data_IF_463978573889
#
_entry.id   IF_463978573889
#
_cell.length_a   1.000
_cell.length_b   1.000
_cell.length_c   1.000
_cell.angle_alpha   90.00
_cell.angle_beta   90.00
_cell.angle_gamma   90.00
#
_symmetry.space_group_name_H-M   'P 1'
#
loop_
_entity.id
_entity.type
_entity.pdbx_description
1 polymer ?
#
# COMPACT_ATOMS: atom_id res chain seq x y z
N UNK A 1 -60.13 6.80 -2.46
CA UNK A 1 -59.39 6.14 -1.51
C UNK A 1 -58.09 5.38 -2.49
N UNK A 2 -57.09 6.34 -2.96
CA UNK A 2 -55.89 5.87 -2.69
C UNK A 2 -55.64 4.61 -3.30
N UNK A 3 -53.92 5.04 -3.92
CA UNK A 3 -53.09 5.73 -3.98
C UNK A 3 -52.29 4.85 -5.11
N UNK A 4 -51.50 5.66 -6.26
CA UNK A 4 -50.68 4.85 -7.22
C UNK A 4 -48.95 5.72 -6.87
N UNK A 5 -48.31 4.92 -6.00
CA UNK A 5 -46.62 5.44 -5.62
C UNK A 5 -45.95 4.32 -6.01
N UNK A 6 -45.23 4.70 -6.90
CA UNK A 6 -43.49 4.89 -7.01
C UNK A 6 -43.28 4.88 -8.89
N UNK A 7 -42.60 6.10 -8.69
CA UNK A 7 -41.58 6.82 -9.91
C UNK A 7 -40.40 5.87 -9.51
N UNK A 8 -39.93 5.54 -10.68
CA UNK A 8 -38.37 5.29 -10.97
C UNK A 8 -37.49 6.49 -11.04
N UNK A 9 -37.16 7.02 -9.72
CA UNK A 9 -35.91 7.94 -9.73
C UNK A 9 -34.77 7.51 -10.74
N UNK A 10 -34.63 7.41 -11.84
CA UNK A 10 -33.51 7.49 -12.30
C UNK A 10 -32.62 8.57 -11.88
N UNK A 11 -31.38 8.49 -11.05
CA UNK A 11 -30.01 8.93 -10.55
C UNK A 11 -29.29 9.45 -12.02
N UNK A 12 -29.89 10.29 -12.36
CA UNK A 12 -28.50 10.59 -13.83
C UNK A 12 -27.44 11.09 -12.57
N UNK A 13 -26.36 10.31 -13.39
CA UNK A 13 -25.25 11.18 -12.86
C UNK A 13 -24.78 12.19 -13.52
N UNK A 14 -24.61 13.47 -12.85
CA UNK A 14 -24.20 14.88 -13.09
C UNK A 14 -22.64 14.70 -13.32
N UNK A 15 -22.41 14.58 -14.31
CA UNK A 15 -21.12 15.26 -15.27
C UNK A 15 -20.92 16.05 -14.67
N UNK A 16 -20.09 16.60 -13.16
CA UNK A 16 -19.50 18.37 -12.94
C UNK A 16 -19.01 18.68 -14.31
N UNK A 17 -18.79 20.12 -14.28
CA UNK A 17 -18.63 20.93 -15.87
C UNK A 17 -17.28 20.88 -15.13
N UNK A 18 -16.89 20.93 -16.79
CA UNK A 18 -15.00 21.53 -17.13
C UNK A 18 -15.21 22.96 -17.56
N UNK A 19 -14.45 23.52 -16.16
CA UNK A 19 -14.42 24.87 -15.96
C UNK A 19 -13.02 25.81 -16.12
N UNK A 20 -12.82 26.53 -16.86
CA UNK A 20 -11.48 27.03 -17.53
C UNK A 20 -11.59 28.65 -16.63
N UNK A 21 -10.79 28.39 -15.43
CA UNK A 21 -10.27 29.33 -14.79
C UNK A 21 -9.27 29.98 -15.04
N UNK A 22 -9.07 31.71 -14.93
CA UNK A 22 -7.49 32.05 -14.99
C UNK A 22 -7.07 32.39 -13.29
N UNK A 23 -6.39 31.75 -12.62
CA UNK A 23 -5.83 32.03 -11.20
C UNK A 23 -4.25 33.29 -11.70
N UNK A 24 -4.41 34.04 -10.60
CA UNK A 24 -3.42 35.00 -10.31
C UNK A 24 -2.77 35.10 -9.59
N UNK A 25 -1.14 34.49 -9.41
CA UNK A 25 -0.36 34.55 -8.59
C UNK A 25 0.75 35.45 -9.00
N UNK A 26 0.79 36.32 -7.25
CA UNK A 26 1.62 37.03 -6.92
C UNK A 26 3.33 36.17 -7.00
N UNK A 27 3.70 36.43 -7.88
CA UNK A 27 5.57 35.80 -7.99
C UNK A 27 6.29 36.80 -7.62
N UNK A 28 7.30 36.85 -6.61
CA UNK A 28 8.99 37.46 -6.68
C UNK A 28 10.19 37.06 -7.22
N UNK A 29 10.73 37.64 -7.29
CA UNK A 29 11.61 37.38 -8.38
C UNK A 29 12.77 36.18 -7.61
N UNK A 30 13.04 34.92 -8.19
CA UNK A 30 13.33 33.56 -7.47
C UNK A 30 12.35 32.83 -7.20
N UNK A 31 11.38 32.89 -6.66
CA UNK A 31 10.28 32.42 -5.71
C UNK A 31 9.75 31.47 -7.07
N UNK A 32 10.01 29.82 -6.48
CA UNK A 32 9.69 28.64 -7.25
C UNK A 32 8.04 28.59 -7.04
N UNK A 33 6.95 28.77 -8.03
CA UNK A 33 5.58 28.15 -8.22
C UNK A 33 5.57 26.93 -7.36
N UNK A 34 6.28 25.94 -7.05
CA UNK A 34 6.14 24.73 -6.45
C UNK A 34 5.04 23.57 -7.35
N UNK A 35 4.47 23.73 -8.21
CA UNK A 35 3.71 23.06 -8.77
C UNK A 35 4.36 22.28 -10.11
N UNK A 36 4.20 21.08 -10.27
CA UNK A 36 4.80 20.06 -11.31
C UNK A 36 4.03 19.81 -12.15
N UNK A 37 4.01 20.18 -13.33
CA UNK A 37 2.83 19.72 -14.29
C UNK A 37 3.63 18.04 -15.28
N UNK A 38 3.00 17.14 -15.86
CA UNK A 38 3.31 16.49 -16.24
C UNK A 38 3.42 16.86 -17.84
N UNK A 39 4.28 16.03 -19.16
CA UNK A 39 4.40 16.37 -20.42
C UNK A 39 2.77 16.41 -21.10
N UNK A 40 2.11 16.91 -20.17
CA UNK A 40 0.62 17.47 -21.03
C UNK A 40 0.20 18.31 -20.37
N UNK A 41 0.97 19.06 -19.63
CA UNK A 41 0.84 20.31 -18.49
C UNK A 41 -0.37 20.06 -17.40
N UNK A 42 -0.23 19.02 -17.17
CA UNK A 42 -1.46 18.67 -16.35
C UNK A 42 -0.78 18.60 -14.74
N UNK A 43 -0.82 19.47 -13.89
CA UNK A 43 -0.41 19.39 -11.90
C UNK A 43 -0.50 18.21 -11.86
N UNK A 44 0.30 17.58 -11.42
CA UNK A 44 0.33 16.39 -10.68
C UNK A 44 0.91 15.99 -9.43
N UNK A 45 1.66 17.34 -9.00
CA UNK A 45 2.43 17.85 -7.48
C UNK A 45 2.30 18.86 -7.41
N UNK A 46 2.28 19.08 -6.41
CA UNK A 46 2.00 20.19 -5.74
C UNK A 46 2.98 20.37 -4.48
N UNK A 47 3.94 21.15 -4.25
CA UNK A 47 4.86 21.20 -3.10
C UNK A 47 4.39 22.11 -2.20
N UNK A 48 4.40 21.66 -0.40
CA UNK A 48 3.88 22.19 0.68
C UNK A 48 4.90 23.29 0.73
N UNK A 49 4.15 24.53 1.04
CA UNK A 49 4.57 25.81 1.55
C UNK A 49 5.30 26.97 0.15
N UNK A 50 4.59 26.69 -1.00
CA UNK A 50 5.12 27.00 -1.86
C UNK A 50 3.79 27.73 -2.65
N UNK A 51 4.04 29.22 -3.41
CA UNK A 51 2.61 29.76 -3.84
C UNK A 51 1.64 28.70 -4.79
N UNK A 52 2.17 27.70 -5.78
CA UNK A 52 0.84 26.55 -6.35
C UNK A 52 0.01 26.11 -4.74
N UNK A 53 0.10 26.14 -3.74
CA UNK A 53 -0.18 25.14 -2.63
C UNK A 53 -1.08 26.38 -2.43
N UNK A 54 -2.63 25.98 -2.54
CA UNK A 54 -3.89 26.41 -2.25
C UNK A 54 -4.83 27.21 -3.42
N UNK A 55 -3.47 27.54 -4.56
CA UNK A 55 -4.14 28.47 -5.97
C UNK A 55 -3.90 27.31 -6.92
N UNK A 56 -3.01 26.43 -6.99
CA UNK A 56 -3.45 25.45 -8.17
C UNK A 56 -3.92 24.19 -7.60
N UNK A 57 -4.58 23.46 -8.21
CA UNK A 57 -5.07 21.98 -7.56
C UNK A 57 -4.14 20.60 -8.68
N UNK A 58 -4.30 19.56 -7.81
CA UNK A 58 -4.03 18.19 -8.82
C UNK A 58 -5.06 18.05 -9.79
N UNK A 59 -4.65 17.67 -10.82
CA UNK A 59 -5.45 18.03 -12.19
C UNK A 59 -5.62 19.07 -12.98
N UNK A 60 -5.36 20.16 -12.04
CA UNK A 60 -5.47 20.93 -13.14
C UNK A 60 -4.45 21.41 -14.59
N UNK A 61 -5.37 21.53 -15.59
CA UNK A 61 -4.53 21.21 -16.89
C UNK A 61 -4.49 22.66 -17.61
N UNK A 62 -2.71 23.15 -17.43
CA UNK A 62 -2.52 24.97 -17.97
C UNK A 62 -2.67 24.67 -18.81
N UNK A 63 -3.16 25.55 -19.77
CA UNK A 63 -3.23 26.22 -21.37
C UNK A 63 -2.53 27.22 -21.30
N UNK A 64 -2.38 28.55 -20.81
CA UNK A 64 -1.58 29.18 -21.11
C UNK A 64 -1.14 30.39 -19.70
N UNK A 65 -0.05 31.07 -20.10
CA UNK A 65 0.31 32.06 -18.58
C UNK A 65 0.53 33.37 -19.35
N UNK A 66 0.06 34.18 -18.80
CA UNK A 66 -0.05 35.61 -18.88
C UNK A 66 -0.47 35.84 -20.40
N UNK A 67 -1.32 34.98 -20.97
CA UNK A 67 -2.39 35.07 -22.19
C UNK A 67 -1.60 34.15 -23.14
N UNK A 68 -0.10 33.85 -23.29
CA UNK A 68 0.42 32.92 -23.97
C UNK A 68 0.31 31.81 -24.15
N UNK A 69 -0.38 30.76 -25.21
CA UNK A 69 -0.93 29.69 -25.02
C UNK A 69 0.61 28.84 -25.32
N UNK A 70 0.59 27.69 -24.03
CA UNK A 70 1.83 26.89 -23.72
C UNK A 70 1.57 25.71 -24.92
N UNK A 71 2.59 25.45 -25.62
CA UNK A 71 2.72 24.16 -25.76
C UNK A 71 3.23 22.90 -25.14
N UNK A 72 4.50 23.05 -25.08
CA UNK A 72 5.21 21.83 -24.32
C UNK A 72 5.67 22.27 -22.30
N UNK A 73 5.87 21.27 -21.51
CA UNK A 73 6.46 21.83 -20.41
C UNK A 73 7.74 22.66 -20.50
N UNK A 74 8.72 22.62 -21.07
CA UNK A 74 9.72 23.23 -20.87
C UNK A 74 9.53 24.81 -21.56
N UNK A 75 8.41 25.01 -22.40
CA UNK A 75 7.90 26.28 -22.88
C UNK A 75 7.03 26.82 -21.76
N UNK A 76 6.42 26.20 -20.52
CA UNK A 76 6.03 26.77 -19.46
C UNK A 76 7.18 27.08 -18.57
N UNK A 77 8.03 26.70 -17.81
CA UNK A 77 9.12 26.80 -16.94
C UNK A 77 9.56 28.62 -17.85
N UNK A 78 9.85 28.24 -19.01
CA UNK A 78 10.57 29.70 -19.94
C UNK A 78 9.87 30.69 -19.71
N UNK A 79 8.38 30.59 -19.75
CA UNK A 79 7.61 31.77 -19.97
C UNK A 79 7.53 31.60 -17.66
N UNK A 80 7.30 30.90 -17.21
CA UNK A 80 7.34 31.44 -15.56
C UNK A 80 8.38 32.08 -15.29
N UNK A 81 9.38 32.04 -15.74
CA UNK A 81 10.60 32.87 -15.45
C UNK A 81 10.72 34.30 -15.48
N UNK A 82 9.81 34.80 -16.70
CA UNK A 82 9.30 36.00 -16.87
C UNK A 82 7.96 36.71 -16.27
N UNK A 83 7.09 35.55 -15.17
CA UNK A 83 6.31 35.96 -15.02
C UNK A 83 6.55 36.74 -14.14
N UNK A 84 7.13 37.23 -13.19
CA UNK A 84 7.19 38.19 -12.28
C UNK A 84 6.70 39.85 -12.46
N UNK A 85 5.97 40.49 -11.88
CA UNK A 85 5.74 40.39 -10.87
C UNK A 85 4.12 39.21 -10.48
N UNK A 86 3.24 38.67 -11.36
CA UNK A 86 2.29 38.33 -11.78
C UNK A 86 2.07 37.37 -12.31
N UNK A 87 1.90 36.26 -12.57
CA UNK A 87 1.56 34.78 -13.41
C UNK A 87 -0.31 35.15 -13.05
N UNK A 88 -0.46 35.08 -14.12
CA UNK A 88 -2.06 34.70 -14.76
C UNK A 88 -1.87 33.62 -15.38
N UNK A 89 -2.24 32.27 -14.51
CA UNK A 89 -1.85 31.08 -15.09
C UNK A 89 -3.61 30.84 -15.63
N UNK A 90 -3.51 30.01 -16.88
CA UNK A 90 -5.26 29.71 -16.81
C UNK A 90 -4.96 28.37 -17.31
N UNK A 91 -5.70 27.69 -16.60
CA UNK A 91 -6.43 26.26 -15.94
C UNK A 91 -7.63 25.87 -16.60
N UNK A 92 -7.96 24.36 -17.35
CA UNK A 92 -8.94 24.07 -17.26
C UNK A 92 -9.17 22.48 -15.82
N UNK A 93 -9.83 23.24 -15.16
CA UNK A 93 -10.14 22.40 -14.11
C UNK A 93 -11.11 21.36 -14.22
N UNK A 94 -11.09 19.85 -14.01
CA UNK A 94 -12.10 19.22 -14.34
C UNK A 94 -12.40 18.40 -12.61
N UNK A 95 -12.95 18.60 -12.20
CA UNK A 95 -13.20 18.40 -10.85
C UNK A 95 -13.59 16.51 -10.95
N UNK A 96 -13.62 16.02 -11.81
CA UNK A 96 -13.85 14.49 -11.46
C UNK A 96 -12.77 13.87 -11.79
N UNK A 97 -11.64 14.29 -12.61
CA UNK A 97 -10.55 13.96 -13.12
C UNK A 97 -9.11 14.31 -12.17
N UNK A 98 -9.45 15.62 -11.22
CA UNK A 98 -8.82 15.87 -10.26
C UNK A 98 -8.92 15.35 -8.91
N UNK A 99 -10.00 14.86 -8.49
CA UNK A 99 -10.92 13.61 -7.90
C UNK A 99 -10.27 12.75 -8.18
N UNK A 100 -9.88 11.89 -8.99
CA UNK A 100 -9.67 10.87 -9.75
C UNK A 100 -7.97 10.93 -9.29
N UNK A 101 -7.60 12.01 -9.76
CA UNK A 101 -6.06 11.79 -9.66
C UNK A 101 -5.35 11.64 -8.07
N UNK A 102 -6.33 12.64 -7.34
CA UNK A 102 -6.36 12.82 -5.59
C UNK A 102 -6.57 11.86 -5.16
N UNK A 103 -7.27 10.78 -5.44
CA UNK A 103 -7.85 9.86 -4.77
C UNK A 103 -6.49 8.42 -5.18
N UNK A 104 -5.49 8.55 -6.42
CA UNK A 104 -4.95 7.57 -6.19
C UNK A 104 -3.57 8.27 -6.16
N UNK A 105 -3.38 9.10 -5.46
CA UNK A 105 -2.44 10.43 -5.00
C UNK A 105 -2.13 9.92 -3.15
N UNK A 106 -3.53 10.48 -2.60
CA UNK A 106 -3.66 9.93 -1.11
C UNK A 106 -3.92 8.83 -0.52
N UNK A 107 -3.09 8.46 0.00
CA UNK A 107 -3.80 7.35 0.69
C UNK A 107 -4.41 7.25 2.05
N UNK A 108 -5.04 6.93 1.96
CA UNK A 108 -6.54 6.40 3.36
C UNK A 108 -5.65 6.30 4.44
N UNK A 109 -5.74 7.04 5.86
CA UNK A 109 -5.00 6.88 6.75
C UNK A 109 -5.13 5.17 7.68
N UNK A 110 -6.45 5.02 7.30
CA UNK A 110 -6.21 3.32 7.19
C UNK A 110 -5.26 2.72 7.29
N UNK A 111 -4.49 2.62 6.05
CA UNK A 111 -3.19 2.16 5.00
C UNK A 111 -2.06 2.73 5.36
N UNK A 112 -2.27 3.60 6.23
CA UNK A 112 -0.70 4.77 6.39
C UNK A 112 0.11 3.54 7.21
N UNK A 113 -0.81 3.07 8.11
CA UNK A 113 0.02 2.10 8.98
C UNK A 113 0.58 0.75 8.49
N UNK A 114 0.65 0.67 7.20
CA UNK A 114 1.07 -0.36 6.25
C UNK A 114 2.24 0.33 5.81
N UNK A 115 2.68 1.22 5.67
CA UNK A 115 3.61 1.60 5.16
C UNK A 115 5.02 2.56 6.06
N UNK A 116 5.76 2.72 5.84
CA UNK A 116 6.93 3.44 6.48
C UNK A 116 7.62 4.43 5.85
N UNK A 117 7.26 5.66 5.62
CA UNK A 117 7.49 6.55 4.11
C UNK A 117 9.33 6.91 4.70
N UNK A 118 9.78 6.71 3.46
CA UNK A 118 11.34 6.68 3.33
C UNK A 118 11.40 7.95 2.40
N UNK A 119 12.53 8.48 2.38
CA UNK A 119 13.07 9.71 1.02
C UNK A 119 13.29 8.88 0.09
N UNK A 120 13.01 9.60 -1.05
CA UNK A 120 13.43 9.28 -2.54
C UNK A 120 12.29 8.05 -2.79
N UNK A 121 11.13 8.12 -1.96
CA UNK A 121 10.08 6.83 -2.39
C UNK A 121 8.73 7.68 -2.27
N UNK A 122 7.83 7.92 -3.77
CA UNK A 122 6.95 8.19 -3.65
C UNK A 122 5.46 7.09 -3.46
N UNK A 123 4.74 7.20 -2.67
CA UNK A 123 3.40 6.32 -2.21
C UNK A 123 2.12 6.69 -2.79
N UNK A 124 1.55 5.73 -3.55
CA UNK A 124 0.17 5.99 -4.41
C UNK A 124 -0.23 4.73 -3.89
N UNK A 125 -1.78 5.17 -4.47
CA UNK A 125 -2.93 3.77 -4.70
C UNK A 125 -2.84 3.57 -5.80
N UNK A 126 -2.58 2.25 -5.96
CA UNK A 126 -3.02 1.79 -7.68
C UNK A 126 -4.56 0.96 -7.54
N UNK A 127 -5.51 1.31 -8.10
CA UNK A 127 -6.78 0.76 -8.26
C UNK A 127 -6.85 -0.39 -9.61
N UNK A 128 -6.35 -1.92 -9.46
CA UNK A 128 -6.61 -2.79 -10.64
C UNK A 128 -8.44 -2.68 -10.86
N UNK A 129 -8.52 -3.25 -11.87
CA UNK A 129 -9.82 -3.69 -12.17
C UNK A 129 -10.45 -4.54 -13.33
N UNK A 130 -10.38 -5.84 -13.22
CA UNK A 130 -10.67 -6.76 -14.08
C UNK A 130 -11.73 -5.84 -15.34
N UNK A 131 -10.97 -6.20 -16.65
CA UNK A 131 -11.72 -5.89 -18.09
C UNK A 131 -12.54 -7.59 -18.89
N UNK A 132 -13.11 -7.16 -19.00
CA UNK A 132 -13.42 -8.75 -20.20
C UNK A 132 -12.61 -9.05 -20.83
N UNK A 133 -11.52 -10.35 -21.47
CA UNK A 133 -10.82 -10.37 -22.28
C UNK A 133 -9.29 -9.50 -22.07
N UNK A 134 -9.21 -8.75 -21.04
CA UNK A 134 -7.67 -8.12 -20.79
C UNK A 134 -7.17 -9.23 -19.58
N UNK A 135 -5.85 -9.83 -19.94
CA UNK A 135 -4.72 -10.51 -18.92
C UNK A 135 -4.51 -9.20 -17.62
N UNK A 136 -4.27 -9.78 -16.19
CA UNK A 136 -3.48 -8.93 -15.49
C UNK A 136 -1.82 -8.47 -15.65
N UNK A 137 -1.27 -9.56 -16.13
CA UNK A 137 -0.19 -9.24 -16.97
C UNK A 137 1.00 -9.15 -16.13
N UNK A 138 0.85 -9.26 -14.29
CA UNK A 138 1.70 -8.55 -13.61
C UNK A 138 2.84 -9.37 -13.00
N UNK A 139 3.89 -9.83 -13.00
CA UNK A 139 4.90 -10.37 -12.64
C UNK A 139 5.58 -9.89 -11.18
N UNK A 140 5.28 -10.30 -10.07
CA UNK A 140 6.02 -10.03 -9.00
C UNK A 140 6.97 -10.90 -8.48
N UNK A 141 7.93 -10.27 -8.00
CA UNK A 141 9.05 -11.20 -7.35
C UNK A 141 9.37 -10.68 -5.86
N UNK A 142 9.81 -11.80 -4.74
CA UNK A 142 10.29 -11.41 -3.50
C UNK A 142 11.75 -11.35 -3.42
N UNK A 143 11.85 -10.10 -2.66
CA UNK A 143 13.32 -9.73 -2.18
C UNK A 143 13.48 -9.37 -0.44
N UNK A 144 14.01 -9.60 0.13
CA UNK A 144 14.30 -8.99 1.35
C UNK A 144 13.55 -8.59 2.01
N UNK A 145 11.72 -9.33 2.28
CA UNK A 145 10.61 -9.55 2.55
C UNK A 145 10.20 -7.88 1.79
N UNK A 146 10.40 -7.90 0.52
CA UNK A 146 9.85 -6.94 -0.62
C UNK A 146 9.02 -7.51 -1.40
N UNK A 147 7.71 -7.21 -1.52
CA UNK A 147 7.42 -7.94 -3.18
C UNK A 147 7.16 -6.60 -4.12
N UNK A 148 8.41 -6.49 -5.10
CA UNK A 148 8.46 -6.09 -6.00
C UNK A 148 8.11 -6.21 -7.40
N UNK A 149 7.40 -5.63 -8.36
CA UNK A 149 7.02 -5.77 -9.55
C UNK A 149 8.03 -6.20 -10.66
N UNK A 150 8.52 -7.36 -10.99
CA UNK A 150 9.25 -7.77 -12.05
C UNK A 150 9.46 -7.38 -13.53
N UNK A 151 7.98 -7.78 -13.90
CA UNK A 151 7.50 -7.55 -15.51
C UNK A 151 6.15 -6.91 -15.08
N UNK A 152 5.68 -6.14 -16.55
CA UNK A 152 4.30 -5.74 -16.71
C UNK A 152 4.38 -6.21 -17.92
N UNK A 153 3.19 -6.79 -18.86
CA UNK A 153 3.27 -7.32 -19.70
C UNK A 153 2.41 -5.91 -20.59
N UNK A 154 2.36 -6.18 -21.73
CA UNK A 154 1.87 -4.50 -22.66
C UNK A 154 0.44 -5.35 -22.76
N UNK A 155 -0.03 -4.24 -22.97
CA UNK A 155 -1.50 -4.16 -23.16
C UNK A 155 -2.41 -4.90 -21.46
N UNK A 156 -1.87 -5.20 -20.58
CA UNK A 156 -2.30 -5.54 -19.37
C UNK A 156 -2.60 -4.55 -18.33
N UNK A 157 -4.20 -4.89 -17.45
CA UNK A 157 -4.16 -4.20 -16.64
C UNK A 157 -3.05 -3.44 -15.66
N UNK A 158 -1.85 -4.35 -15.01
CA UNK A 158 -0.98 -4.13 -14.71
C UNK A 158 0.06 -3.20 -15.37
N UNK A 159 0.09 -2.84 -16.74
CA UNK A 159 0.77 -1.94 -17.03
C UNK A 159 0.50 -0.56 -17.28
N UNK A 160 -0.60 -0.17 -17.13
CA UNK A 160 -1.41 1.00 -17.07
C UNK A 160 -1.15 1.90 -15.50
N UNK A 161 -1.23 1.28 -14.13
CA UNK A 161 -1.05 1.09 -13.08
C UNK A 161 0.06 1.04 -12.28
N UNK A 162 0.77 0.30 -12.73
CA UNK A 162 2.34 -0.63 -12.02
C UNK A 162 3.25 -0.42 -12.88
N UNK A 163 4.69 0.16 -12.63
CA UNK A 163 5.86 0.20 -12.98
C UNK A 163 6.44 -0.85 -12.93
N UNK A 164 7.77 -1.75 -13.37
CA UNK A 164 8.53 -2.18 -12.96
C UNK A 164 9.68 -1.75 -12.30
N UNK A 165 9.84 -2.52 -10.76
CA UNK A 165 10.48 -2.03 -9.94
C UNK A 165 9.49 -1.11 -8.71
N UNK A 166 8.44 -1.28 -8.94
CA UNK A 166 7.59 -0.95 -7.76
C UNK A 166 7.18 -1.85 -6.31
N UNK A 167 7.02 -1.37 -5.37
CA UNK A 167 7.14 -1.93 -4.11
C UNK A 167 5.63 -2.35 -3.69
N UNK A 168 4.96 -3.32 -3.86
CA UNK A 168 3.36 -3.72 -3.63
C UNK A 168 3.88 -3.90 -1.55
N UNK A 169 3.62 -2.66 -1.11
CA UNK A 169 3.37 -2.68 0.38
C UNK A 169 2.29 -2.99 1.03
N UNK A 170 0.75 -3.41 0.52
CA UNK A 170 -0.30 -3.92 1.01
C UNK A 170 -0.76 -4.29 -0.08
N UNK A 171 -2.30 -5.71 0.01
CA UNK A 171 -3.09 -5.91 -0.76
C UNK A 171 -4.35 -5.67 -0.12
N UNK A 172 -4.90 -4.42 -0.31
CA UNK A 172 -6.90 -3.95 -0.02
C UNK A 172 -6.65 -3.81 1.55
N UNK A 173 -5.55 -3.52 1.71
CA UNK A 173 -5.35 -2.65 3.21
C UNK A 173 -5.05 -3.61 4.12
N UNK A 174 -4.32 -4.94 3.90
CA UNK A 174 -3.33 -5.95 3.55
C UNK A 174 -2.19 -6.16 3.57
N UNK A 175 -1.11 -5.75 4.39
CA UNK A 175 0.34 -5.75 4.49
C UNK A 175 0.92 -6.96 3.62
N UNK A 176 1.90 -6.75 3.00
CA UNK A 176 2.19 -8.05 1.87
C UNK A 176 4.02 -7.86 2.27
N UNK A 177 4.08 -9.26 3.00
CA UNK A 177 5.84 -9.16 2.55
C UNK A 177 6.78 -10.21 1.94
N UNK A 178 5.85 -11.01 1.30
CA UNK A 178 5.78 -12.48 0.56
C UNK A 178 5.13 -12.18 -0.93
N UNK A 179 5.80 -12.71 -1.65
CA UNK A 179 4.99 -13.10 -3.18
C UNK A 179 4.37 -13.98 -3.27
N UNK A 180 3.95 -15.20 -2.36
CA UNK A 180 3.21 -15.75 -2.05
C UNK A 180 1.68 -15.48 -1.36
N UNK A 181 1.78 -14.61 -0.65
CA UNK A 181 1.02 -14.04 0.15
C UNK A 181 0.24 -12.90 -0.84
N UNK A 182 0.90 -12.30 -1.58
CA UNK A 182 0.74 -11.04 -2.67
C UNK A 182 -0.42 -11.70 -3.15
N UNK A 183 0.33 -12.96 -4.02
CA UNK A 183 -0.31 -13.74 -5.14
C UNK A 183 -1.96 -14.07 -4.62
N UNK A 184 -2.03 -15.03 -3.15
CA UNK A 184 -3.24 -15.08 -2.98
C UNK A 184 -3.88 -14.42 -2.92
N UNK A 185 -3.64 -13.38 -2.09
CA UNK A 185 -4.69 -12.05 -2.15
C UNK A 185 -5.28 -11.41 -3.15
N UNK A 186 -3.99 -11.54 -4.08
CA UNK A 186 -4.15 -10.54 -5.13
C UNK A 186 -5.77 -11.53 -6.34
N UNK A 187 -5.41 -12.80 -6.07
CA UNK A 187 -6.55 -13.87 -6.80
C UNK A 187 -7.77 -13.68 -6.19
N UNK A 188 -7.62 -14.11 -5.14
CA UNK A 188 -9.17 -13.85 -3.97
C UNK A 188 -9.69 -12.61 -3.93
N UNK A 189 -9.15 -11.38 -4.33
CA UNK A 189 -9.97 -10.01 -4.37
C UNK A 189 -10.22 -9.99 -5.41
N UNK A 190 -9.67 -10.38 -6.49
CA UNK A 190 -10.25 -10.00 -8.32
C UNK A 190 -11.08 -11.14 -8.39
N UNK A 191 -11.54 -12.54 -7.82
CA UNK A 191 -12.40 -13.06 -8.38
C UNK A 191 -13.52 -12.95 -7.47
N UNK A 192 -13.75 -12.24 -6.16
CA UNK A 192 -14.69 -11.98 -5.03
C UNK A 192 -14.76 -10.08 -6.03
N UNK A 193 -14.37 -9.38 -5.92
CA UNK A 193 -14.81 -7.80 -6.24
C UNK A 193 -14.59 -7.35 -7.33
N UNK A 194 -13.70 -8.45 -8.26
CA UNK A 194 -13.65 -7.66 -9.72
C UNK A 194 -12.29 -6.44 -10.06
N UNK A 195 -12.11 -5.69 -8.42
CA UNK A 195 -11.01 -5.05 -7.84
C UNK A 195 -10.53 -5.19 -7.18
N UNK A 196 -9.30 -4.44 -6.86
CA UNK A 196 -8.20 -4.53 -5.77
C UNK A 196 -7.41 -3.16 -5.59
N UNK A 197 -7.53 -2.62 -4.49
CA UNK A 197 -6.26 -1.57 -4.35
C UNK A 197 -5.35 -1.97 -3.67
N UNK A 198 -3.96 -1.28 -4.04
CA UNK A 198 -2.88 -1.76 -3.63
C UNK A 198 -2.02 -0.39 -3.17
N UNK A 199 -1.52 -0.35 -2.28
CA UNK A 199 -0.44 0.72 -1.85
C UNK A 199 1.09 0.11 -2.51
N UNK A 200 1.31 1.12 -3.10
CA UNK A 200 2.66 1.01 -4.31
C UNK A 200 3.75 2.02 -3.63
N UNK A 201 4.71 1.73 -3.23
CA UNK A 201 6.30 2.41 -3.02
C UNK A 201 6.73 2.53 -4.03
N UNK A 202 6.83 3.74 -4.85
CA UNK A 202 7.62 4.04 -6.04
C UNK A 202 8.82 4.75 -5.69
N UNK A 203 9.81 3.88 -6.58
CA UNK A 203 11.77 4.66 -6.43
C UNK A 203 11.31 6.05 -7.03
N UNK A 204 11.56 7.13 -6.74
CA UNK A 204 11.55 8.62 -7.32
C UNK A 204 13.52 9.07 -7.45
N UNK A 205 14.33 8.58 -6.29
CA UNK A 205 15.73 8.97 -7.14
C UNK A 205 16.25 7.77 -7.24
N UNK A 206 17.30 8.71 -7.88
CA UNK A 206 18.68 7.56 -8.80
C UNK A 206 19.03 6.28 -7.88
N UNK A 207 19.49 7.04 -6.61
CA UNK A 207 19.67 6.10 -5.65
C UNK A 207 18.93 4.51 -4.99
N UNK A 208 17.17 4.86 -5.60
CA UNK A 208 16.19 4.38 -4.93
C UNK A 208 16.06 3.45 -6.25
N UNK A 209 16.27 4.14 -7.55
CA UNK A 209 16.06 3.16 -8.90
C UNK A 209 16.88 2.04 -8.95
N UNK A 210 18.23 2.34 -8.37
CA UNK A 210 19.05 1.37 -8.66
C UNK A 210 18.85 0.19 -7.73
N UNK A 211 18.70 0.70 -6.71
CA UNK A 211 18.57 -0.33 -5.61
C UNK A 211 17.02 -1.50 -5.90
N UNK A 212 16.27 -0.80 -6.55
CA UNK A 212 15.13 -1.50 -7.30
C UNK A 212 15.49 -2.31 -8.55
N UNK A 213 16.47 -1.97 -9.17
CA UNK A 213 16.77 -2.61 -10.72
C UNK A 213 17.83 -3.74 -9.95
N UNK A 214 18.55 -3.56 -9.02
CA UNK A 214 19.80 -4.81 -8.51
C UNK A 214 19.12 -5.80 -8.11
N UNK A 215 18.55 -5.10 -6.85
CA UNK A 215 17.19 -5.78 -6.42
C UNK A 215 15.97 -7.01 -7.34
N UNK A 216 15.84 -6.46 -8.57
CA UNK A 216 15.48 -7.56 -9.30
C UNK A 216 16.45 -8.74 -10.06
N UNK A 217 17.33 -7.91 -10.87
CA UNK A 217 18.85 -8.67 -11.36
C UNK A 217 19.33 -9.90 -10.26
N UNK A 218 19.10 -9.60 -8.90
CA UNK A 218 19.85 -10.60 -7.93
C UNK A 218 19.30 -12.13 -7.77
N UNK A 219 20.05 -13.06 -8.19
CA UNK A 219 19.41 -14.38 -8.48
C UNK A 219 18.78 -14.57 -7.48
N UNK A 220 17.62 -15.42 -6.95
CA UNK A 220 17.45 -16.09 -5.81
C UNK A 220 18.17 -17.08 -5.45
N UNK A 221 19.25 -17.07 -4.64
CA UNK A 221 20.09 -17.60 -4.46
C UNK A 221 19.25 -18.09 -3.04
N UNK A 222 18.63 -19.51 -3.59
CA UNK A 222 18.44 -20.47 -2.32
C UNK A 222 19.84 -20.42 -1.58
N UNK A 223 19.68 -20.16 -0.08
CA UNK A 223 21.51 -20.61 0.34
C UNK A 223 21.78 -22.24 0.00
N UNK A 224 22.33 -22.41 -0.58
CA UNK A 224 23.36 -23.50 -0.76
C UNK A 224 22.32 -24.67 -0.15
N UNK A 225 22.21 -25.70 -0.10
CA UNK A 225 21.37 -26.48 0.19
C UNK A 225 22.21 -27.39 1.32
N UNK A 226 22.73 -26.24 2.78
CA UNK A 226 23.63 -27.14 3.23
C UNK A 226 23.17 -28.84 3.42
N UNK A 227 24.30 -29.36 3.21
CA UNK A 227 23.90 -31.35 3.35
C UNK A 227 24.01 -30.88 5.39
N UNK A 228 22.84 -31.50 5.59
CA UNK A 228 22.81 -31.98 6.92
C UNK A 228 23.65 -33.09 7.33
N UNK A 229 24.52 -32.73 8.00
CA UNK A 229 25.38 -33.65 8.30
C UNK A 229 25.06 -35.14 9.11
N UNK A 230 25.30 -36.44 8.71
CA UNK A 230 24.43 -37.67 9.26
C UNK A 230 23.99 -38.08 10.92
N UNK A 231 24.57 -37.34 11.13
CA UNK A 231 24.33 -37.30 12.88
C UNK A 231 23.33 -35.76 13.41
N UNK A 232 22.93 -34.93 12.78
CA UNK A 232 21.78 -34.04 12.61
C UNK A 232 20.68 -35.00 12.09
N UNK A 233 20.81 -35.06 11.10
CA UNK A 233 19.63 -36.18 10.35
C UNK A 233 19.32 -37.52 11.15
N UNK A 234 20.14 -38.17 12.01
CA UNK A 234 20.08 -39.31 12.87
C UNK A 234 19.36 -38.30 13.92
N UNK A 235 19.34 -37.61 14.97
CA UNK A 235 18.79 -36.55 15.90
C UNK A 235 17.44 -36.02 15.26
N UNK A 236 17.28 -35.48 14.16
CA UNK A 236 15.75 -35.31 13.15
C UNK A 236 15.15 -36.30 13.37
N UNK A 237 16.08 -37.27 12.65
CA UNK A 237 14.76 -38.69 12.52
C UNK A 237 14.06 -39.09 13.65
N UNK A 238 14.97 -39.29 14.82
CA UNK A 238 14.94 -39.74 16.23
C UNK A 238 13.64 -38.96 16.47
N UNK A 239 13.95 -37.32 16.92
CA UNK A 239 12.90 -36.33 17.11
C UNK A 239 11.84 -36.67 16.74
N UNK A 240 11.68 -36.95 15.48
CA UNK A 240 10.23 -36.81 14.48
C UNK A 240 9.54 -37.68 14.73
N UNK A 241 10.44 -39.50 14.79
CA UNK A 241 9.91 -40.13 15.45
C UNK A 241 9.24 -40.45 16.64
N UNK A 242 9.61 -39.44 17.82
CA UNK A 242 9.00 -38.69 19.19
C UNK A 242 7.56 -38.42 18.98
N UNK A 243 8.30 -37.40 18.38
CA UNK A 243 7.10 -36.26 18.22
C UNK A 243 6.02 -37.31 17.18
N UNK A 244 5.83 -38.17 16.64
CA UNK A 244 4.42 -38.61 16.00
C UNK A 244 4.25 -39.73 16.82
N UNK A 245 4.65 -40.46 17.87
CA UNK A 245 4.58 -41.30 18.77
C UNK A 245 3.84 -40.69 19.67
N UNK A 246 4.11 -39.03 20.03
CA UNK A 246 3.03 -38.71 20.81
C UNK A 246 1.72 -38.66 20.70
N UNK A 247 0.83 -39.35 21.57
CA UNK A 247 -0.81 -39.26 20.73
C UNK A 247 -1.10 -37.81 20.98
N UNK A 248 -2.09 -37.36 19.66
CA UNK A 248 -2.15 -36.27 19.50
C UNK A 248 -3.01 -35.43 21.09
N UNK A 249 -3.34 -34.30 21.22
CA UNK A 249 -4.04 -34.13 22.88
C UNK A 249 -5.19 -34.52 21.98
N UNK A 250 -5.66 -34.75 23.25
CA UNK A 250 -7.24 -35.29 23.11
C UNK A 250 -8.28 -33.70 23.52
N UNK A 251 -8.04 -32.45 23.81
CA UNK A 251 -8.74 -31.99 23.81
C UNK A 251 -8.34 -30.53 23.39
N UNK A 252 -8.68 -29.74 21.98
CA UNK A 252 -8.96 -28.11 21.99
C UNK A 252 -9.27 -27.92 23.17
N UNK A 253 -8.21 -26.64 24.29
CA UNK A 253 -8.78 -26.17 25.40
C UNK A 253 -10.58 -24.58 24.54
N UNK A 254 -10.37 -25.03 23.75
CA UNK A 254 -11.24 -23.93 22.40
C UNK A 254 -11.98 -25.06 21.97
N UNK A 255 -13.08 -25.55 22.05
CA UNK A 255 -14.33 -25.41 21.14
C UNK A 255 -14.99 -24.27 20.66
N UNK A 256 -15.03 -24.69 19.05
CA UNK A 256 -15.42 -23.66 18.41
C UNK A 256 -16.97 -23.82 18.08
N UNK A 257 -17.54 -24.38 19.07
CA UNK A 257 -19.47 -24.52 18.81
C UNK A 257 -19.28 -24.80 20.68
N UNK A 258 -20.72 -23.73 20.93
CA UNK A 258 -21.34 -23.64 22.19
C UNK A 258 -21.72 -25.50 22.25
N UNK A 259 -21.23 -26.05 23.89
CA UNK A 259 -21.65 -27.05 24.67
C UNK A 259 -22.94 -26.55 25.02
N UNK A 260 -24.03 -27.09 24.83
CA UNK A 260 -25.34 -27.06 25.57
C UNK A 260 -25.11 -27.46 27.04
N UNK A 261 -24.15 -28.13 27.26
CA UNK A 261 -24.02 -28.24 28.98
C UNK A 261 -22.95 -27.80 29.05
N UNK A 262 -23.03 -26.37 29.75
CA UNK A 262 -22.19 -25.43 30.49
C UNK A 262 -22.41 -26.07 31.88
N UNK A 263 -21.75 -26.85 32.67
CA UNK A 263 -21.37 -26.36 34.03
C UNK A 263 -20.68 -25.12 34.12
N UNK A 264 -21.83 -24.45 34.45
CA UNK A 264 -21.49 -23.27 35.49
C UNK A 264 -20.49 -23.75 36.65
N UNK A 265 -19.52 -22.99 36.57
CA UNK A 265 -18.33 -22.49 37.71
C UNK A 265 -19.26 -21.89 38.89
N UNK A 266 -19.76 -22.07 39.38
CA UNK A 266 -20.01 -21.09 40.93
C UNK A 266 -18.94 -20.88 42.03
N UNK A 267 -18.26 -19.45 42.09
CA UNK A 267 -17.15 -19.53 43.81
C UNK A 267 -17.66 -19.47 44.42
N UNK A 268 -17.41 -20.21 45.36
CA UNK A 268 -17.43 -20.32 46.82
C UNK A 268 -17.46 -19.20 47.43
N UNK A 269 -18.02 -18.31 48.31
CA UNK A 269 -17.69 -16.93 48.92
C UNK A 269 -16.91 -17.06 49.97
N UNK A 270 -16.68 -18.45 50.29
CA UNK A 270 -15.48 -18.72 51.25
C UNK A 270 -14.43 -18.35 51.39
N UNK A 271 -13.50 -16.63 51.45
CA UNK A 271 -12.03 -16.66 51.33
C UNK A 271 -11.62 -17.60 51.92
N UNK A 272 -10.38 -18.22 51.59
CA UNK A 272 -9.40 -19.17 52.21
C UNK A 272 -8.38 -18.14 52.04
N UNK A 273 -7.77 -17.73 53.32
CA UNK A 273 -6.77 -17.07 53.17
C UNK A 273 -5.42 -17.87 53.74
N UNK A 274 -4.54 -18.52 52.79
CA UNK A 274 -3.19 -18.74 53.08
C UNK A 274 -2.13 -17.93 53.43
N UNK A 275 -1.56 -17.62 54.46
CA UNK A 275 -0.19 -16.92 55.05
C UNK A 275 0.88 -17.83 54.05
N UNK A 276 1.40 -17.67 52.89
CA UNK A 276 2.47 -17.65 52.49
C UNK A 276 4.04 -17.06 53.49
N UNK A 277 4.83 -17.48 54.42
CA UNK A 277 5.74 -17.21 54.45
C UNK A 277 6.84 -17.69 54.02
N UNK A 278 8.14 -17.07 53.95
CA UNK A 278 9.11 -17.10 52.72
C UNK A 278 10.08 -18.06 53.86
N UNK A 279 10.10 -19.49 53.00
CA UNK A 279 11.24 -20.23 53.55
C UNK A 279 12.48 -20.13 53.12
N UNK A 280 12.87 -19.27 53.76
CA UNK A 280 14.55 -18.93 53.92
C UNK A 280 15.68 -19.21 55.18
N UNK A 281 15.31 -20.50 55.03
CA UNK A 281 16.08 -21.70 55.92
C UNK A 281 16.94 -21.92 55.14
N UNK A 282 18.86 -21.10 54.85
CA UNK A 282 19.66 -21.91 54.98
C UNK A 282 19.75 -22.72 53.13
N UNK A 283 20.32 -21.44 52.34
CA UNK A 283 21.26 -22.45 51.38
C UNK A 283 22.71 -22.89 51.57
N UNK A 284 22.30 -24.48 51.76
CA UNK A 284 23.48 -25.38 51.11
C UNK A 284 23.04 -26.46 49.78
N UNK A 285 23.99 -26.14 48.93
CA UNK A 285 23.94 -26.98 47.86
C UNK A 285 23.81 -28.43 48.28
N UNK A 286 23.53 -29.36 47.76
CA UNK A 286 23.93 -30.61 48.29
C UNK A 286 25.25 -31.15 47.02
N UNK A 287 25.80 -31.65 48.07
CA UNK A 287 26.90 -32.12 47.05
C UNK A 287 26.83 -33.84 45.87
N UNK A 288 27.27 -34.15 44.47
CA UNK A 288 26.71 -35.35 43.97
C UNK A 288 27.63 -35.90 44.34
N UNK A 289 27.66 -37.48 44.55
CA UNK A 289 28.79 -38.49 44.96
C UNK A 289 29.16 -38.58 43.17
N UNK A 290 30.78 -38.86 43.17
CA UNK A 290 31.26 -39.89 41.60
C UNK A 290 31.10 -41.05 41.88
#
# INVERSE_FOLDING_TARGET
>A
MAVPNNNGEQVKDACAPVTQLVISIPMEEGDPLGATPNERLVVVKIQSGTLAEGNLQIGDQIIALNGTKLKDHNHFYQLLRFAPPMANITVIRDDKKAQDMLSKITIPHERERNIMRRDGYIYQLAVLTIEKGRKLGLGIRHFQNRVLVSKTEPNSIASDHLKIGDHICDVDGMPVTDKDVCRKLLITQLQENKKVSLVVERPDCTEAKEWARKALETPVLEPPSVRMNDDVKDIASRERARIKSYTPPEKKLLTRVPSTNARNVCFDESVIEHQIVSDNEGRQLRRVRK
#
